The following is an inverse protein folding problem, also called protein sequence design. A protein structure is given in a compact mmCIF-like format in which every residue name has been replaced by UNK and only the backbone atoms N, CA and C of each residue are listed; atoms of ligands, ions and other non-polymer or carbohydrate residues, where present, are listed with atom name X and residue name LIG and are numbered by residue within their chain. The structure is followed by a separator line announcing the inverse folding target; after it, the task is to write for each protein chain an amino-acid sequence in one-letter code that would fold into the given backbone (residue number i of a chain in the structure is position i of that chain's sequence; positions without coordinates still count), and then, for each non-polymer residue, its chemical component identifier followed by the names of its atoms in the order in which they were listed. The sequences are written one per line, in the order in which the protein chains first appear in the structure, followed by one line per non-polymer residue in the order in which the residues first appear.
data_IF_635419754445
#
_entry.id   IF_635419754445
#
_cell.length_a   1.000
_cell.length_b   1.000
_cell.length_c   1.000
_cell.angle_alpha   90.00
_cell.angle_beta   90.00
_cell.angle_gamma   90.00
#
_symmetry.space_group_name_H-M   'P 1'
#
loop_
_entity.id
_entity.type
_entity.pdbx_description
1 polymer ?
#
# COMPACT_ATOMS: atom_id res chain seq x y z
N UNK A 1 8.37 4.47 -18.89
CA UNK A 1 8.29 5.52 -18.22
C UNK A 1 7.63 5.01 -16.61
N UNK A 2 8.37 4.24 -15.95
CA UNK A 2 7.83 3.76 -14.62
C UNK A 2 7.31 4.74 -13.62
N UNK A 3 6.35 4.23 -13.19
CA UNK A 3 5.71 4.75 -11.72
C UNK A 3 6.20 4.12 -10.62
N UNK A 4 7.09 4.81 -9.70
CA UNK A 4 7.13 3.83 -8.19
C UNK A 4 5.58 4.79 -7.12
N UNK A 5 5.97 5.56 -7.75
CA UNK A 5 5.15 6.72 -6.94
C UNK A 5 3.37 6.78 -7.63
N UNK A 6 2.23 7.02 -6.56
CA UNK A 6 1.22 7.68 -7.09
C UNK A 6 0.61 8.15 -5.79
N UNK A 7 -0.25 9.28 -6.21
CA UNK A 7 -1.05 9.79 -5.34
C UNK A 7 -2.36 9.78 -5.49
N UNK A 8 -3.60 8.82 -5.21
CA UNK A 8 -4.73 9.08 -5.34
C UNK A 8 -5.76 9.14 -4.53
N UNK A 9 -6.72 9.21 -5.14
CA UNK A 9 -7.61 9.45 -4.25
C UNK A 9 -8.94 8.37 -3.97
N UNK A 10 -9.05 7.30 -2.94
CA UNK A 10 -9.98 6.36 -2.48
C UNK A 10 -11.13 6.49 -1.56
N UNK A 11 -12.52 5.92 -2.25
CA UNK A 11 -13.78 6.41 -0.94
C UNK A 11 -14.48 5.28 -1.39
N UNK A 12 -14.48 4.83 0.02
CA UNK A 12 -15.66 3.86 0.07
C UNK A 12 -17.02 3.90 -0.01
N UNK A 13 -17.83 3.15 -0.77
CA UNK A 13 -19.17 3.70 -1.23
C UNK A 13 -20.28 4.50 -0.04
N UNK A 14 -20.56 5.10 -0.49
CA UNK A 14 -21.74 5.46 0.95
C UNK A 14 -22.97 4.34 0.92
N UNK A 15 -23.25 4.70 2.42
CA UNK A 15 -24.55 4.13 2.51
C UNK A 15 -25.87 4.40 1.90
N UNK A 16 -26.87 3.28 2.05
CA UNK A 16 -28.46 4.06 1.55
C UNK A 16 -28.73 4.63 2.30
N UNK A 17 -29.88 5.11 2.40
CA UNK A 17 -30.84 6.13 3.20
C UNK A 17 -32.08 5.26 3.27
N UNK A 18 -32.11 5.16 4.71
CA UNK A 18 -33.71 4.33 5.13
C UNK A 18 -34.82 5.18 4.66
N UNK A 19 -35.77 4.96 4.87
CA UNK A 19 -37.15 5.26 4.08
C UNK A 19 -37.95 5.57 5.03
N UNK A 20 -38.82 6.87 4.90
CA UNK A 20 -39.96 7.12 6.14
C UNK A 20 -40.93 6.76 5.21
N UNK A 21 -41.70 5.52 5.46
CA UNK A 21 -43.03 5.43 4.75
C UNK A 21 -43.68 5.28 5.86
N UNK A 22 -45.57 5.46 5.27
CA UNK A 22 -46.61 4.75 6.40
C UNK A 22 -47.54 3.79 5.75
N UNK A 23 -47.88 2.69 5.63
CA UNK A 23 -48.77 1.31 5.26
C UNK A 23 -49.87 2.43 4.88
N UNK A 24 -50.12 2.42 3.45
CA UNK A 24 -51.47 3.10 2.81
C UNK A 24 -51.94 1.32 2.10
N UNK A 25 -52.81 0.60 2.80
CA UNK A 25 -53.44 -0.15 2.30
C UNK A 25 -55.30 -0.34 2.38
N UNK A 26 -56.08 -0.71 1.51
CA UNK A 26 -57.65 -0.91 2.02
C UNK A 26 -57.80 -1.43 2.82
N UNK A 27 -58.71 -1.31 3.64
CA UNK A 27 -59.18 -2.18 4.85
C UNK A 27 -58.22 -2.09 6.29
N UNK A 28 -56.82 -1.38 6.03
CA UNK A 28 -56.13 -1.06 6.96
C UNK A 28 -56.43 0.60 7.71
N UNK A 29 -57.14 0.58 8.29
CA UNK A 29 -56.46 1.96 8.88
C UNK A 29 -55.51 2.16 10.04
N UNK A 30 -55.11 3.56 10.26
CA UNK A 30 -53.70 3.87 10.52
C UNK A 30 -52.27 2.50 10.66
N UNK A 31 -52.60 2.25 9.22
CA UNK A 31 -50.90 1.68 8.96
C UNK A 31 -50.09 2.09 9.79
N UNK A 32 -49.09 1.39 10.55
CA UNK A 32 -47.83 1.65 11.10
C UNK A 32 -47.13 2.10 9.35
N UNK A 33 -45.75 1.84 10.44
CA UNK A 33 -44.33 2.02 9.67
C UNK A 33 -44.12 1.17 8.56
N UNK A 34 -43.52 1.57 7.53
CA UNK A 34 -43.65 0.80 6.35
C UNK A 34 -42.04 1.28 5.66
N UNK A 35 -41.43 2.12 5.79
CA UNK A 35 -39.97 2.50 4.91
C UNK A 35 -38.81 1.28 5.44
N UNK A 36 -38.02 0.74 4.74
CA UNK A 36 -37.21 0.00 4.41
C UNK A 36 -35.84 0.51 4.67
N UNK A 37 -34.72 -0.18 5.43
CA UNK A 37 -33.39 0.69 5.74
C UNK A 37 -33.00 -0.24 3.90
N UNK A 38 -31.46 1.19 4.12
CA UNK A 38 -30.60 1.56 3.16
C UNK A 38 -29.62 0.23 3.05
N UNK A 39 -28.95 -0.32 2.04
CA UNK A 39 -28.10 -1.24 1.81
C UNK A 39 -26.53 -0.57 2.50
N UNK A 40 -26.01 -1.41 2.73
CA UNK A 40 -24.71 -0.77 2.47
C UNK A 40 -23.77 -0.52 1.56
N UNK A 41 -22.56 0.43 1.68
CA UNK A 41 -21.98 1.04 0.15
C UNK A 41 -20.27 -0.50 0.50
N UNK A 42 -20.37 -0.26 -0.82
CA UNK A 42 -19.46 -1.49 -1.23
C UNK A 42 -17.88 -0.84 -0.59
N UNK A 43 -16.79 -1.61 -0.13
CA UNK A 43 -15.78 -1.53 0.41
C UNK A 43 -14.50 -0.87 -0.76
N UNK A 44 -13.53 -0.21 -0.55
CA UNK A 44 -12.36 -0.02 -1.80
C UNK A 44 -11.23 -1.21 -0.89
N UNK A 45 -11.46 -2.25 -1.35
CA UNK A 45 -9.79 -2.97 -1.22
C UNK A 45 -8.79 -3.44 -2.32
N UNK A 46 -7.49 -3.15 -1.64
CA UNK A 46 -6.52 -3.74 -2.93
C UNK A 46 -5.84 -4.96 -2.38
N UNK A 47 -5.61 -5.39 -3.78
CA UNK A 47 -5.16 -6.80 -4.35
C UNK A 47 -3.64 -6.98 -4.44
N UNK A 48 -2.32 -7.42 -4.08
CA UNK A 48 -1.60 -8.03 -4.50
C UNK A 48 -1.29 -8.50 -6.15
N UNK A 49 -1.11 -8.29 -7.11
CA UNK A 49 -1.17 -8.83 -7.72
C UNK A 49 0.74 -8.63 -8.93
N UNK A 50 1.09 -10.31 -8.98
CA UNK A 50 2.64 -10.21 -9.40
C UNK A 50 2.06 -10.03 -10.85
N UNK A 51 1.00 -9.87 -12.11
CA UNK A 51 1.21 -9.76 -13.04
C UNK A 51 1.36 -8.17 -12.91
N UNK A 52 1.10 -7.15 -12.12
CA UNK A 52 1.29 -5.99 -12.26
C UNK A 52 3.04 -5.40 -11.49
N UNK A 53 3.27 -4.57 -12.20
CA UNK A 53 4.90 -4.22 -11.99
C UNK A 53 5.35 -2.82 -12.10
N UNK A 54 4.19 -2.08 -12.06
CA UNK A 54 4.20 -0.33 -11.91
C UNK A 54 3.18 -0.12 -11.31
N UNK A 55 3.09 1.27 -10.97
CA UNK A 55 2.12 2.01 -10.51
C UNK A 55 1.32 3.31 -11.80
N UNK A 56 1.62 2.78 -13.11
CA UNK A 56 1.62 3.60 -14.02
C UNK A 56 -0.14 3.84 -14.41
N UNK A 57 -0.60 3.07 -13.84
CA UNK A 57 -2.47 2.77 -14.15
C UNK A 57 -3.02 4.16 -13.29
N UNK A 58 -2.73 4.30 -12.12
CA UNK A 58 -2.99 4.68 -11.01
C UNK A 58 -2.97 6.48 -11.52
N UNK A 59 -1.86 6.92 -12.75
CA UNK A 59 -1.59 7.77 -13.50
C UNK A 59 -2.97 8.69 -13.87
N UNK A 60 -3.28 7.89 -14.87
CA UNK A 60 -4.77 8.03 -15.68
C UNK A 60 -5.91 8.13 -14.68
N UNK A 61 -5.63 7.13 -13.87
CA UNK A 61 -7.30 7.17 -12.99
C UNK A 61 -6.65 6.90 -11.34
N UNK A 62 -6.94 8.36 -11.03
CA UNK A 62 -6.54 8.92 -9.63
C UNK A 62 -7.69 8.68 -8.73
N UNK A 63 -8.59 8.27 -8.94
CA UNK A 63 -9.93 8.77 -8.09
C UNK A 63 -10.47 6.77 -8.16
N UNK A 64 -10.84 6.22 -6.61
CA UNK A 64 -11.27 5.37 -6.56
C UNK A 64 -12.78 5.34 -5.84
N UNK A 65 -13.58 4.94 -6.40
CA UNK A 65 -14.66 5.10 -5.54
C UNK A 65 -15.74 3.78 -5.47
N UNK A 66 -15.78 3.05 -4.39
CA UNK A 66 -16.73 1.77 -4.66
C UNK A 66 -18.24 2.17 -4.97
N UNK A 67 -19.04 1.36 -4.88
CA UNK A 67 -20.75 1.05 -5.25
C UNK A 67 -21.29 2.14 -4.26
N UNK A 68 -21.80 2.95 -4.43
CA UNK A 68 -23.00 3.46 -3.26
C UNK A 68 -24.29 2.05 -3.05
N UNK A 69 -24.76 2.17 -1.74
CA UNK A 69 -25.53 1.13 -1.31
C UNK A 69 -27.34 2.04 -1.48
N UNK A 70 -27.74 1.16 -2.09
CA UNK A 70 -29.39 1.41 -2.79
C UNK A 70 -30.09 1.86 -1.44
N UNK A 71 -30.90 2.97 -1.86
CA UNK A 71 -31.71 3.46 -0.82
C UNK A 71 -33.32 2.44 -0.09
N UNK A 72 -33.44 2.23 0.53
CA UNK A 72 -34.32 1.76 1.38
C UNK A 72 -35.75 2.51 0.74
N UNK A 73 -37.18 1.65 0.12
CA UNK A 73 -38.34 2.81 -0.20
C UNK A 73 -39.31 2.07 0.94
N UNK A 74 -40.44 2.57 0.45
CA UNK A 74 -41.76 2.40 0.81
C UNK A 74 -42.15 0.59 0.93
N UNK A 75 -42.92 0.03 1.58
CA UNK A 75 -43.43 -1.18 1.48
C UNK A 75 -42.37 -2.32 2.23
N UNK A 76 -41.66 -1.63 3.24
CA UNK A 76 -40.42 -2.30 3.88
C UNK A 76 -39.45 -2.83 2.58
N UNK A 77 -39.23 -2.31 1.73
CA UNK A 77 -38.12 -2.92 0.96
C UNK A 77 -36.99 -2.23 1.30
N UNK A 78 -36.00 -2.97 1.27
CA UNK A 78 -34.13 -2.84 1.75
C UNK A 78 -34.10 -2.46 0.73
N UNK A 79 -32.89 -1.40 0.18
CA UNK A 79 -32.22 -1.04 -0.80
C UNK A 79 -30.91 -2.17 -0.88
N UNK A 80 -30.43 -2.43 -1.67
CA UNK A 80 -29.34 -3.12 -2.31
C UNK A 80 -28.00 -2.87 -1.88
N UNK A 81 -27.38 -3.69 -1.74
CA UNK A 81 -25.53 -3.14 -1.27
C UNK A 81 -25.00 -3.11 -2.64
N UNK A 82 -24.05 -1.99 -2.23
CA UNK A 82 -23.20 -1.78 -3.30
C UNK A 82 -22.15 -2.54 -3.59
N UNK A 83 -21.74 -2.63 -4.82
CA UNK A 83 -20.40 -3.35 -5.25
C UNK A 83 -19.14 -2.74 -4.54
N UNK A 84 -18.22 -3.39 -3.98
CA UNK A 84 -16.90 -3.29 -3.42
C UNK A 84 -16.20 -3.16 -4.70
N UNK A 85 -15.07 -2.30 -4.59
CA UNK A 85 -13.87 -2.04 -5.80
C UNK A 85 -12.76 -2.69 -5.19
N UNK A 86 -12.72 -3.67 -6.13
CA UNK A 86 -11.50 -4.31 -5.66
C UNK A 86 -10.30 -3.74 -7.06
N UNK A 87 -9.30 -3.15 -5.96
CA UNK A 87 -7.89 -2.29 -6.59
C UNK A 87 -6.83 -3.46 -6.87
N UNK A 88 -6.26 -3.51 -8.13
CA UNK A 88 -4.92 -4.29 -8.11
C UNK A 88 -3.81 -3.32 -8.33
N UNK A 89 -2.43 -3.82 -7.36
CA UNK A 89 -1.51 -3.00 -7.25
C UNK A 89 -0.32 -4.12 -7.26
N UNK A 90 0.86 -3.86 -7.79
CA UNK A 90 2.41 -4.34 -8.10
C UNK A 90 2.17 -5.15 -6.47
N UNK A 91 3.04 -6.35 -6.70
CA UNK A 91 3.95 -6.61 -4.83
C UNK A 91 4.43 -6.17 -4.89
N UNK A 92 5.23 -5.78 -3.66
CA UNK A 92 5.88 -4.88 -2.75
C UNK A 92 5.04 -3.00 -2.68
N UNK A 93 3.90 -3.15 -2.91
CA UNK A 93 3.15 -1.87 -2.70
C UNK A 93 2.82 -1.63 -1.25
N UNK A 94 3.34 -0.40 -0.91
CA UNK A 94 3.48 0.23 0.42
C UNK A 94 2.51 1.43 0.17
N UNK A 95 1.50 1.53 0.72
CA UNK A 95 0.09 2.41 1.23
C UNK A 95 0.09 2.83 2.46
N UNK A 96 0.73 4.38 2.25
CA UNK A 96 0.21 5.43 3.36
C UNK A 96 -0.86 6.21 2.89
N UNK A 97 -1.33 6.52 4.29
CA UNK A 97 -2.21 7.97 3.66
C UNK A 97 -1.56 9.27 4.08
N UNK A 98 -1.31 9.97 3.20
CA UNK A 98 -1.07 11.18 2.38
C UNK A 98 -1.17 12.53 2.91
N UNK A 99 -1.82 12.90 4.27
CA UNK A 99 -2.12 13.65 5.31
C UNK A 99 -1.11 13.24 6.32
N UNK A 100 -1.79 12.47 6.71
CA UNK A 100 -0.78 11.71 8.16
C UNK A 100 0.79 11.32 8.05
N UNK A 101 1.26 10.79 6.57
CA UNK A 101 2.20 9.68 6.26
C UNK A 101 2.06 8.25 7.42
N UNK A 102 0.76 8.30 7.77
CA UNK A 102 0.64 6.60 8.27
C UNK A 102 0.72 5.46 7.39
N UNK A 103 0.92 4.66 7.44
CA UNK A 103 1.00 3.41 7.31
C UNK A 103 0.07 2.83 7.44
N UNK A 104 -1.01 2.65 6.10
CA UNK A 104 -2.20 1.77 6.26
C UNK A 104 -1.56 0.22 5.59
N UNK A 105 -0.98 -0.11 4.82
CA UNK A 105 -0.55 -1.09 4.02
C UNK A 105 0.49 -1.30 3.94
N UNK A 106 0.89 -2.90 3.77
CA UNK A 106 2.62 -3.13 3.05
C UNK A 106 1.97 -4.68 2.50
N UNK A 107 2.20 -4.37 0.77
CA UNK A 107 0.93 -5.59 -0.09
C UNK A 107 2.26 -6.23 -0.60
N UNK A 108 2.75 -7.18 0.30
CA UNK A 108 3.95 -8.14 -0.05
C UNK A 108 3.85 -9.53 -0.60
N UNK A 109 2.89 -9.85 -0.23
CA UNK A 109 2.39 -11.54 -1.12
C UNK A 109 1.32 -11.27 -2.18
N UNK A 110 1.57 -11.88 -2.98
CA UNK A 110 0.58 -12.22 -4.26
C UNK A 110 -0.97 -12.59 -3.60
N UNK A 111 -1.44 -11.91 -3.97
CA UNK A 111 -3.13 -12.07 -3.57
C UNK A 111 -3.57 -11.75 -2.16
N UNK A 112 -2.38 -11.29 -1.71
CA UNK A 112 -2.90 -10.37 -0.03
C UNK A 112 -4.13 -9.15 -0.85
N UNK A 113 -4.88 -9.12 0.04
CA UNK A 113 -6.10 -8.25 0.30
C UNK A 113 -5.82 -7.45 1.67
N UNK A 114 -6.46 -6.22 1.45
CA UNK A 114 -6.59 -5.19 2.23
C UNK A 114 -7.34 -3.91 1.88
N UNK A 115 -8.72 -3.77 2.96
CA UNK A 115 -9.79 -3.18 3.11
C UNK A 115 -9.25 -1.80 3.47
N UNK A 116 -8.86 -0.33 2.10
CA UNK A 116 -8.26 0.37 2.61
C UNK A 116 -8.99 1.57 3.08
N UNK A 117 -10.53 1.49 2.21
CA UNK A 117 -11.38 2.34 2.63
C UNK A 117 -12.64 1.73 3.06
N UNK A 118 -13.27 1.41 4.30
CA UNK A 118 -14.68 1.11 4.54
C UNK A 118 -15.96 1.82 3.44
N UNK A 119 -16.96 1.10 3.22
CA UNK A 119 -18.31 1.49 2.48
C UNK A 119 -18.95 1.63 3.99
N UNK A 120 -20.25 2.82 3.75
CA UNK A 120 -20.74 3.06 4.95
C UNK A 120 -21.61 2.46 5.55
N UNK A 121 -22.15 2.17 6.01
CA UNK A 121 -23.38 0.91 6.62
C UNK A 121 -24.54 2.14 5.85
N UNK A 122 -25.56 1.02 5.48
CA UNK A 122 -26.89 1.59 5.16
C UNK A 122 -27.76 2.09 6.34
N UNK A 123 -28.34 3.28 6.58
CA UNK A 123 -29.65 4.12 7.03
C UNK A 123 -30.48 3.15 7.44
N UNK A 124 -31.20 3.10 8.89
CA UNK A 124 -32.25 2.74 9.23
C UNK A 124 -33.55 3.46 8.66
N UNK A 125 -34.55 2.50 7.99
CA UNK A 125 -35.84 2.78 7.95
C UNK A 125 -36.51 3.08 9.42
N UNK A 126 -37.74 3.57 8.90
CA UNK A 126 -38.94 3.91 9.81
C UNK A 126 -39.57 3.05 10.45
N UNK A 127 -39.37 1.56 10.21
CA UNK A 127 -40.07 0.30 10.91
C UNK A 127 -38.90 -0.30 12.00
N UNK A 128 -37.44 0.19 11.54
CA UNK A 128 -36.26 -0.30 13.11
C UNK A 128 -36.64 0.58 14.52
N UNK A 129 -37.29 1.66 14.06
CA UNK A 129 -37.63 2.89 15.27
C UNK A 129 -39.18 2.62 15.71
N UNK A 130 -40.48 1.89 15.50
CA UNK A 130 -40.82 1.33 16.16
C UNK A 130 -40.91 1.14 17.34
N UNK A 131 -41.84 1.44 18.66
CA UNK A 131 -41.67 1.14 19.74
C UNK A 131 -43.17 1.02 20.31
N UNK A 132 -43.00 0.68 22.03
CA UNK A 132 -44.60 0.29 22.25
C UNK A 132 -44.89 1.87 22.37
N UNK A 133 -43.79 3.18 23.04
CA UNK A 133 -44.14 4.55 23.04
C UNK A 133 -44.52 4.99 21.36
N UNK A 134 -43.84 4.88 20.76
CA UNK A 134 -44.37 5.51 19.47
C UNK A 134 -44.23 4.42 18.36
N UNK A 135 -45.39 3.90 17.96
CA UNK A 135 -45.83 3.03 17.21
C UNK A 135 -45.87 3.56 15.58
N UNK A 136 -45.60 4.81 15.22
CA UNK A 136 -45.77 4.98 14.09
C UNK A 136 -44.75 6.74 13.88
N UNK A 137 -43.22 5.67 13.61
CA UNK A 137 -42.25 6.78 14.22
C UNK A 137 -41.90 7.74 12.58
N UNK A 138 -41.77 8.95 12.42
CA UNK A 138 -41.37 9.32 11.30
C UNK A 138 -39.79 9.85 11.58
N UNK A 139 -39.26 8.66 11.81
CA UNK A 139 -37.22 8.53 11.72
C UNK A 139 -37.12 7.85 11.06
N UNK A 140 -36.43 8.54 10.05
CA UNK A 140 -35.01 6.92 9.41
C UNK A 140 -34.07 7.88 9.60
N UNK A 141 -32.75 7.29 9.64
CA UNK A 141 -31.52 7.65 9.11
C UNK A 141 -31.27 7.88 7.99
N UNK A 142 -30.12 8.58 7.73
CA UNK A 142 -29.46 8.78 6.15
C UNK A 142 -28.26 7.55 6.43
N UNK A 143 -28.09 7.08 5.11
CA UNK A 143 -26.49 6.30 5.00
C UNK A 143 -25.49 6.99 5.68
N UNK A 144 -24.33 6.06 6.25
CA UNK A 144 -23.15 6.54 6.81
C UNK A 144 -22.19 7.02 5.66
N UNK A 145 -21.76 7.92 5.71
CA UNK A 145 -20.74 8.26 4.69
C UNK A 145 -19.35 7.34 4.22
N UNK A 146 -19.26 7.19 3.18
CA UNK A 146 -17.90 5.99 3.02
C UNK A 146 -16.55 7.22 3.92
N UNK A 147 -15.73 5.98 3.82
CA UNK A 147 -14.73 6.60 4.23
C UNK A 147 -13.79 6.98 2.75
N UNK A 148 -12.98 8.14 3.20
CA UNK A 148 -12.38 8.77 2.48
C UNK A 148 -11.06 9.35 2.66
N UNK A 149 -9.89 8.80 1.82
CA UNK A 149 -8.32 9.62 2.18
C UNK A 149 -7.79 9.76 0.97
N UNK A 150 -6.23 10.54 0.86
CA UNK A 150 -5.45 10.40 0.13
C UNK A 150 -4.88 9.56 0.71
N UNK A 151 -4.07 8.83 -0.56
CA UNK A 151 -3.02 7.85 -0.41
C UNK A 151 -1.59 8.25 -1.22
N UNK A 152 -0.71 8.12 -0.47
CA UNK A 152 0.20 7.76 -1.27
C UNK A 152 0.84 6.45 -1.33
N UNK A 153 1.18 5.92 -2.41
CA UNK A 153 1.34 4.75 -2.98
C UNK A 153 2.67 4.44 -3.41
N UNK A 154 3.98 3.70 -2.53
CA UNK A 154 4.96 3.55 -2.98
C UNK A 154 4.95 2.01 -3.52
N UNK A 155 5.86 1.92 -4.48
CA UNK A 155 6.00 0.15 -5.17
C UNK A 155 7.79 0.14 -4.71
N UNK A 156 7.56 -0.28 -3.82
CA UNK A 156 9.36 -0.63 -3.35
C UNK A 156 9.52 -1.65 -4.45
N UNK A 157 10.40 -0.98 -5.15
CA UNK A 157 11.27 -2.51 -5.70
C UNK A 157 11.88 -3.56 -5.25
N UNK A 158 11.44 -4.79 -4.54
CA UNK A 158 12.03 -5.80 -4.07
C UNK A 158 12.62 -6.65 -5.59
N UNK A 159 13.68 -5.80 -5.24
CA UNK A 159 14.87 -6.83 -6.33
C UNK A 159 15.27 -7.82 -4.56
N UNK A 160 15.21 -9.01 -4.60
CA UNK A 160 15.35 -10.39 -3.83
C UNK A 160 17.43 -9.60 -4.05
N UNK A 161 17.46 -9.93 -5.17
CA UNK A 161 18.91 -10.54 -5.46
C UNK A 161 19.45 -9.64 -6.41
N UNK A 162 20.72 -8.66 -6.23
CA UNK A 162 21.43 -8.02 -6.45
C UNK A 162 22.89 -8.72 -7.12
N UNK A 163 22.83 -8.33 -8.96
CA UNK A 163 23.79 -8.37 -9.50
C UNK A 163 24.77 -7.37 -9.07
N UNK A 164 26.02 -8.06 -8.94
CA UNK A 164 27.37 -7.03 -8.99
C UNK A 164 28.50 -7.71 -9.32
N UNK A 165 29.29 -6.78 -9.95
CA UNK A 165 30.00 -6.92 -10.77
C UNK A 165 30.79 -6.05 -11.63
N UNK A 166 31.93 -5.97 -12.31
CA UNK A 166 32.47 -5.59 -13.19
C UNK A 166 31.71 -4.87 -15.05
N UNK A 167 32.10 -3.89 -15.54
CA UNK A 167 31.06 -3.84 -16.75
C UNK A 167 31.08 -5.41 -17.61
N UNK A 168 30.47 -5.54 -18.45
CA UNK A 168 31.36 -6.41 -19.37
C UNK A 168 31.26 -8.48 -18.70
N UNK A 169 30.94 -8.68 -17.47
CA UNK A 169 31.06 -9.10 -16.22
C UNK A 169 30.20 -10.76 -16.62
N UNK A 170 29.40 -10.25 -17.62
CA UNK A 170 28.10 -10.63 -18.12
C UNK A 170 26.46 -10.61 -17.05
N UNK A 171 26.52 -9.68 -16.41
CA UNK A 171 25.48 -9.53 -15.44
C UNK A 171 24.10 -9.16 -16.85
N UNK A 172 23.81 -8.78 -17.11
CA UNK A 172 22.89 -8.46 -18.10
C UNK A 172 22.52 -9.38 -18.67
N UNK A 173 23.17 -10.71 -19.57
CA UNK A 173 23.13 -11.29 -20.14
C UNK A 173 22.86 -12.55 -19.06
N UNK A 174 23.52 -12.99 -18.03
CA UNK A 174 22.91 -13.40 -16.93
C UNK A 174 21.47 -13.42 -16.88
N UNK A 175 20.63 -12.07 -16.18
CA UNK A 175 19.60 -11.82 -16.10
C UNK A 175 18.54 -11.87 -17.58
N UNK A 176 19.29 -11.92 -18.74
CA UNK A 176 18.37 -12.01 -19.63
C UNK A 176 18.26 -13.75 -20.38
N UNK A 177 18.95 -14.69 -19.70
CA UNK A 177 18.90 -16.18 -19.75
C UNK A 177 18.13 -16.94 -19.04
N UNK A 178 18.69 -16.46 -17.94
CA UNK A 178 17.27 -17.13 -16.25
C UNK A 178 15.86 -16.30 -16.10
N UNK A 179 15.71 -15.36 -16.31
CA UNK A 179 14.28 -14.31 -16.92
C UNK A 179 13.20 -14.70 -17.65
N UNK A 180 12.04 -15.82 -16.82
CA UNK A 180 10.80 -16.07 -16.96
C UNK A 180 10.26 -14.85 -17.68
N UNK A 181 10.49 -13.15 -17.00
CA UNK A 181 9.29 -12.51 -17.77
C UNK A 181 10.74 -11.15 -17.46
N UNK A 182 10.96 -9.90 -18.50
CA UNK A 182 10.80 -9.06 -17.71
C UNK A 182 10.62 -8.22 -17.21
N UNK A 183 10.70 -7.80 -16.15
CA UNK A 183 9.53 -6.77 -15.50
C UNK A 183 9.32 -5.07 -16.56
N UNK A 184 8.33 -4.30 -16.99
CA UNK A 184 8.54 -3.52 -17.48
C UNK A 184 9.08 -2.29 -16.87
N UNK A 185 10.68 -2.43 -18.07
CA UNK A 185 12.22 -1.55 -17.43
C UNK A 185 11.94 0.02 -17.18
N UNK A 186 11.98 -0.10 -15.96
CA UNK A 186 11.84 1.35 -14.92
C UNK A 186 12.76 2.82 -15.01
N UNK A 187 12.58 3.56 -15.68
CA UNK A 187 13.36 4.76 -15.17
C UNK A 187 13.49 4.49 -13.88
N UNK A 188 14.27 4.30 -12.90
CA UNK A 188 14.13 4.68 -11.35
C UNK A 188 14.25 6.52 -11.16
N UNK A 189 13.50 6.70 -9.92
CA UNK A 189 13.49 8.09 -10.28
C UNK A 189 14.81 8.68 -9.34
N UNK A 190 15.59 7.69 -8.95
CA UNK A 190 16.94 8.17 -8.50
C UNK A 190 18.20 7.47 -9.62
N UNK A 191 17.77 7.22 -10.09
CA UNK A 191 19.32 7.08 -11.19
C UNK A 191 19.15 7.67 -12.30
N UNK A 192 20.05 8.05 -12.83
CA UNK A 192 19.65 8.26 -14.84
C UNK A 192 20.80 7.14 -15.49
N UNK A 193 20.41 6.45 -15.08
CA UNK A 193 21.02 4.56 -15.30
C UNK A 193 19.65 3.91 -15.22
N UNK A 194 18.76 3.42 -15.76
CA UNK A 194 17.92 2.14 -15.64
C UNK A 194 18.94 0.82 -15.56
N UNK A 195 18.51 0.29 -14.26
CA UNK A 195 18.40 -1.25 -13.78
C UNK A 195 17.93 -2.25 -14.86
N UNK A 196 18.57 -3.33 -15.09
CA UNK A 196 17.94 -4.59 -16.28
C UNK A 196 17.31 -5.20 -14.72
N UNK A 197 15.69 -5.41 -14.92
CA UNK A 197 15.21 -6.35 -14.09
C UNK A 197 14.97 -7.65 -14.54
N UNK A 198 14.80 -9.03 -13.85
CA UNK A 198 14.16 -10.24 -14.40
C UNK A 198 13.54 -10.70 -12.98
N UNK A 199 12.36 -11.33 -13.71
CA UNK A 199 11.63 -12.47 -12.89
C UNK A 199 11.95 -13.20 -13.08
N UNK A 200 13.03 -14.23 -12.38
CA UNK A 200 13.23 -15.84 -12.42
C UNK A 200 12.21 -17.07 -11.42
N UNK A 201 11.65 -17.83 -12.30
CA UNK A 201 11.02 -18.83 -11.74
C UNK A 201 11.82 -19.77 -11.25
N UNK A 202 11.90 -20.41 -9.54
CA UNK A 202 12.79 -21.83 -9.39
C UNK A 202 11.95 -22.53 -9.37
N UNK A 203 11.20 -23.08 -9.87
CA UNK A 203 9.89 -24.30 -9.93
C UNK A 203 9.14 -24.01 -8.50
N UNK A 204 9.48 -25.25 -7.68
CA UNK A 204 9.10 -25.37 -6.34
C UNK A 204 9.59 -24.72 -5.85
N UNK A 205 10.45 -24.06 -6.06
CA UNK A 205 11.32 -23.18 -4.77
C UNK A 205 10.92 -22.11 -4.95
N UNK A 206 9.74 -21.06 -5.92
CA UNK A 206 8.86 -19.63 -5.42
C UNK A 206 9.68 -18.66 -6.97
N UNK A 207 9.26 -17.59 -6.73
CA UNK A 207 10.17 -16.65 -7.63
C UNK A 207 10.94 -15.47 -7.13
N UNK A 208 11.96 -14.62 -7.67
CA UNK A 208 12.14 -13.83 -6.84
C UNK A 208 12.31 -12.82 -8.18
N UNK A 209 13.53 -11.67 -7.72
CA UNK A 209 13.77 -10.68 -8.65
C UNK A 209 14.66 -10.47 -8.17
N UNK A 210 15.69 -10.77 -9.77
CA UNK A 210 16.95 -10.19 -10.39
C UNK A 210 16.88 -8.74 -10.43
N UNK A 211 17.86 -7.87 -10.12
CA UNK A 211 18.56 -6.59 -10.56
C UNK A 211 19.74 -6.93 -11.06
N UNK A 212 19.97 -6.10 -12.26
CA UNK A 212 21.27 -5.92 -12.74
C UNK A 212 21.69 -4.19 -12.23
N UNK A 213 22.58 -4.26 -11.46
CA UNK A 213 22.70 -2.98 -10.50
C UNK A 213 23.84 -2.47 -11.43
N UNK A 214 23.51 -1.26 -12.08
CA UNK A 214 24.48 -0.77 -13.18
C UNK A 214 25.65 -0.33 -12.27
N UNK A 215 27.04 -0.58 -12.53
CA UNK A 215 27.68 0.35 -12.86
C UNK A 215 28.97 0.37 -11.09
N UNK A 216 29.66 -0.63 -11.30
CA UNK A 216 31.13 -1.05 -10.46
C UNK A 216 32.20 -0.45 -11.37
N UNK A 217 32.31 1.27 -10.74
CA UNK A 217 33.83 1.64 -12.15
C UNK A 217 34.71 1.61 -10.63
N UNK A 218 36.23 1.23 -10.84
CA UNK A 218 37.17 1.53 -10.04
C UNK A 218 37.38 3.17 -10.07
N UNK A 219 37.23 3.58 -8.60
CA UNK A 219 37.42 4.88 -8.19
C UNK A 219 36.68 6.03 -6.86
N UNK A 220 35.70 4.55 -7.06
CA UNK A 220 34.73 5.94 -5.82
C UNK A 220 35.36 6.24 -4.33
N UNK A 221 36.76 5.56 -4.15
CA UNK A 221 37.05 6.26 -2.77
C UNK A 221 37.49 7.84 -2.71
N UNK A 222 37.92 8.34 -4.72
CA UNK A 222 38.22 9.24 -4.91
C UNK A 222 37.21 10.56 -5.24
N UNK A 223 35.48 9.75 -5.17
CA UNK A 223 34.79 10.61 -5.28
C UNK A 223 34.35 11.01 -6.75
N UNK A 224 34.65 9.87 -7.59
CA UNK A 224 34.17 10.10 -8.70
C UNK A 224 34.27 8.42 -9.22
N UNK A 225 32.70 8.15 -9.06
CA UNK A 225 32.52 6.88 -8.94
C UNK A 225 31.34 5.91 -7.91
N UNK A 226 30.37 5.62 -8.42
CA UNK A 226 29.11 5.36 -7.32
C UNK A 226 28.57 6.63 -7.34
N UNK A 227 27.20 7.22 -7.84
CA UNK A 227 26.41 7.83 -7.15
C UNK A 227 25.64 7.18 -6.15
N UNK A 228 25.27 8.02 -5.18
CA UNK A 228 24.48 7.67 -3.78
C UNK A 228 23.05 7.09 -3.95
N UNK A 229 22.91 7.02 -5.37
CA UNK A 229 21.38 6.42 -6.12
C UNK A 229 21.84 4.70 -6.37
N UNK A 230 23.54 4.43 -6.61
CA UNK A 230 23.63 3.05 -6.83
C UNK A 230 22.72 2.04 -6.09
N UNK A 231 23.83 2.97 -4.70
CA UNK A 231 23.89 1.86 -3.46
C UNK A 231 22.50 1.75 -2.75
N UNK A 232 21.30 2.70 -2.80
CA UNK A 232 20.21 2.47 -2.31
C UNK A 232 19.48 1.39 -3.28
N UNK A 233 19.13 0.69 -3.87
CA UNK A 233 19.19 -0.27 -4.88
C UNK A 233 19.81 -1.48 -4.05
N UNK A 234 20.79 -1.81 -4.17
CA UNK A 234 21.72 -2.53 -3.07
C UNK A 234 20.85 -2.82 -1.73
N UNK A 235 21.27 -1.60 -0.91
CA UNK A 235 20.53 -1.86 0.83
C UNK A 235 18.98 -2.66 0.78
N UNK A 236 18.55 -3.38 -0.78
CA UNK A 236 17.15 -4.03 -0.54
C UNK A 236 17.53 -5.13 -1.04
N UNK A 237 18.37 -5.41 -1.65
CA UNK A 237 18.88 -6.65 -2.00
C UNK A 237 19.56 -7.67 -0.93
N UNK A 238 18.14 -8.86 -0.50
CA UNK A 238 19.02 -10.24 0.82
C UNK A 238 19.94 -10.44 0.19
N UNK A 239 20.41 -11.00 -0.91
CA UNK A 239 21.40 -11.58 -1.42
C UNK A 239 21.96 -10.75 -2.58
N UNK A 240 23.54 -11.34 -2.89
CA UNK A 240 24.16 -10.34 -3.70
C UNK A 240 25.27 -11.82 -4.58
N UNK A 241 24.47 -11.61 -5.59
CA UNK A 241 25.86 -12.47 -6.76
C UNK A 241 27.16 -11.46 -7.86
N UNK A 242 27.97 -12.34 -7.25
CA UNK A 242 29.32 -11.60 -7.75
C UNK A 242 29.49 -11.79 -9.06
N UNK A 243 28.87 -11.76 -10.04
CA UNK A 243 29.56 -11.66 -11.41
C UNK A 243 30.81 -11.54 -12.06
N UNK A 244 31.93 -12.28 -12.42
CA UNK A 244 32.84 -11.81 -12.37
C UNK A 244 33.46 -12.31 -13.49
N UNK A 245 34.05 -11.86 -14.29
CA UNK A 245 34.40 -12.60 -15.54
C UNK A 245 35.76 -13.43 -15.35
N UNK A 246 35.81 -14.68 -15.43
CA UNK A 246 37.28 -15.53 -14.92
C UNK A 246 38.55 -16.00 -16.45
N UNK A 247 37.23 -15.45 -17.86
CA UNK A 247 38.31 -15.48 -19.14
C UNK A 247 39.11 -14.24 -19.23
N UNK A 248 39.02 -12.83 -18.10
CA UNK A 248 39.72 -12.13 -18.01
C UNK A 248 39.61 -11.58 -19.64
N UNK A 249 38.87 -11.23 -20.23
CA UNK A 249 37.92 -10.80 -21.69
C UNK A 249 38.69 -9.71 -21.55
N UNK A 250 38.88 -8.33 -20.89
CA UNK A 250 39.30 -7.17 -20.57
C UNK A 250 40.23 -7.22 -20.26
N UNK A 251 41.00 -8.06 -19.71
CA UNK A 251 42.35 -7.98 -18.97
C UNK A 251 42.71 -7.49 -17.40
N UNK A 252 41.54 -7.67 -16.75
CA UNK A 252 41.04 -8.01 -15.02
C UNK A 252 41.59 -9.13 -14.82
N UNK A 253 41.83 -8.80 -13.32
CA UNK A 253 41.99 -9.69 -12.80
C UNK A 253 40.68 -10.09 -11.82
N UNK A 254 40.00 -11.23 -12.23
CA UNK A 254 38.77 -11.89 -11.01
C UNK A 254 38.97 -11.36 -9.60
N UNK A 255 40.23 -12.10 -9.45
CA UNK A 255 40.43 -12.01 -7.56
C UNK A 255 40.27 -10.86 -7.03
N UNK A 256 41.04 -9.94 -7.71
CA UNK A 256 41.30 -8.03 -7.55
C UNK A 256 39.48 -7.29 -8.00
N UNK A 257 39.06 -8.31 -8.65
CA UNK A 257 37.54 -7.22 -9.29
C UNK A 257 37.25 -7.88 -7.53
N UNK A 258 36.40 -8.96 -7.25
CA UNK A 258 36.29 -8.99 -6.10
C UNK A 258 35.99 -8.12 -4.75
N UNK A 259 37.89 -8.11 -4.60
CA UNK A 259 38.47 -7.77 -3.53
C UNK A 259 38.11 -6.12 -3.72
N UNK A 260 37.72 -5.41 -4.96
CA UNK A 260 37.20 -4.11 -5.08
C UNK A 260 36.12 -4.33 -4.53
N UNK A 261 35.16 -4.62 -5.54
CA UNK A 261 33.57 -4.59 -5.20
C UNK A 261 33.70 -4.52 -3.69
N UNK A 262 34.04 -6.00 -2.92
CA UNK A 262 33.84 -5.98 -1.52
C UNK A 262 33.81 -4.75 -0.93
N UNK A 263 35.51 -4.28 -0.79
CA UNK A 263 35.73 -2.86 -0.46
C UNK A 263 34.89 -1.73 -1.04
N UNK A 264 34.46 -1.57 -1.73
CA UNK A 264 33.42 -0.65 -1.86
C UNK A 264 31.84 -0.56 -1.22
N UNK A 265 31.23 -1.92 -1.09
CA UNK A 265 30.26 -2.11 -1.20
C UNK A 265 30.61 -1.85 0.85
N UNK A 266 31.34 -2.22 1.79
CA UNK A 266 31.83 -2.11 2.86
C UNK A 266 31.95 -0.39 3.37
N UNK A 267 32.40 -0.13 2.07
CA UNK A 267 32.79 1.54 2.54
C UNK A 267 31.79 2.65 2.71
N UNK A 268 30.24 1.99 2.16
CA UNK A 268 29.44 2.89 1.82
C UNK A 268 28.60 2.67 3.30
N UNK A 269 27.97 0.91 3.06
CA UNK A 269 27.26 0.48 4.18
C UNK A 269 27.57 -0.98 5.01
N UNK A 270 28.23 -0.89 6.30
CA UNK A 270 28.96 -2.14 6.60
C UNK A 270 27.67 -3.66 6.52
N UNK A 271 26.44 -2.91 6.37
CA UNK A 271 25.65 -3.81 7.06
C UNK A 271 25.50 -4.56 4.75
N UNK A 272 25.78 -4.04 3.68
CA UNK A 272 25.71 -4.41 2.57
C UNK A 272 26.81 -6.12 2.20
N UNK A 273 27.86 -5.49 2.76
CA UNK A 273 29.20 -6.69 2.80
C UNK A 273 28.68 -7.91 3.90
N UNK A 274 28.21 -7.35 5.21
CA UNK A 274 27.85 -8.82 5.89
C UNK A 274 26.34 -9.39 5.37
N UNK A 275 26.06 -9.22 3.93
CA UNK A 275 24.35 -10.04 3.41
C UNK A 275 25.38 -11.52 3.00
N UNK A 276 25.09 -12.42 2.74
CA UNK A 276 24.97 -14.03 1.74
C UNK A 276 25.24 -13.39 0.36
N UNK A 277 26.26 -13.68 0.09
CA UNK A 277 26.92 -13.73 -1.18
C UNK A 277 27.63 -14.49 -1.93
N UNK A 278 27.26 -15.45 -3.10
CA UNK A 278 27.85 -16.12 -3.81
C UNK A 278 28.65 -15.37 -5.03
N UNK A 279 29.46 -16.53 -5.94
CA UNK A 279 30.36 -16.16 -7.03
C UNK A 279 29.88 -16.55 -7.84
N UNK A 280 29.00 -15.74 -9.37
CA UNK A 280 29.08 -16.31 -10.46
C UNK A 280 30.12 -16.14 -10.92
N UNK A 281 31.06 -17.55 -11.08
CA UNK A 281 32.08 -17.33 -11.95
C UNK A 281 32.39 -17.08 -13.75
N UNK A 282 31.78 -16.63 -14.11
CA UNK A 282 31.68 -16.56 -15.38
C UNK A 282 32.39 -16.44 -16.62
N UNK A 283 31.84 -16.69 -18.20
CA UNK A 283 32.56 -16.91 -18.87
C UNK A 283 33.88 -17.96 -19.04
N UNK A 284 33.22 -19.64 -18.65
CA UNK A 284 34.02 -20.50 -19.18
C UNK A 284 34.00 -20.94 -19.49
N UNK A 285 32.98 -20.91 -20.68
CA UNK A 285 33.50 -21.21 -22.22
C UNK A 285 34.68 -21.03 -23.01
N UNK A 286 35.35 -19.48 -22.39
CA UNK A 286 36.24 -18.75 -23.32
C UNK A 286 37.62 -19.38 -22.42
N UNK A 287 38.22 -20.45 -23.22
CA UNK A 287 40.12 -21.04 -22.91
C UNK A 287 40.88 -19.94 -22.97
N UNK A 288 42.13 -19.99 -22.58
CA UNK A 288 42.71 -20.63 -21.88
C UNK A 288 42.19 -20.34 -20.17
N UNK A 289 42.52 -19.28 -20.05
CA UNK A 289 42.38 -19.00 -18.33
C UNK A 289 41.39 -18.56 -17.78
N UNK A 290 40.37 -19.48 -17.89
CA UNK A 290 38.93 -19.43 -17.01
C UNK A 290 39.59 -20.52 -16.42
N UNK A 291 39.88 -21.58 -16.63
CA UNK A 291 39.89 -23.07 -15.68
C UNK A 291 40.91 -22.77 -14.31
N UNK A 292 42.71 -21.80 -14.89
CA UNK A 292 43.27 -21.46 -13.67
C UNK A 292 42.64 -20.05 -13.04
N UNK A 293 41.67 -19.06 -13.74
CA UNK A 293 41.42 -18.29 -12.80
C UNK A 293 40.43 -18.58 -11.85
N UNK A 294 39.96 -19.35 -12.30
CA UNK A 294 38.55 -20.62 -11.36
C UNK A 294 39.51 -21.31 -10.02
N UNK A 295 40.54 -21.69 -10.79
CA UNK A 295 41.60 -22.27 -9.39
C UNK A 295 41.81 -21.41 -8.32
N UNK A 296 42.26 -19.94 -9.25
CA UNK A 296 42.76 -18.83 -8.14
C UNK A 296 41.96 -18.50 -7.53
N UNK A 297 40.36 -18.24 -7.60
CA UNK A 297 39.34 -17.86 -7.16
C UNK A 297 39.17 -18.80 -5.80
N UNK A 298 38.92 -19.80 -6.29
CA UNK A 298 38.67 -21.32 -5.28
C UNK A 298 39.33 -21.50 -4.22
N UNK A 299 40.81 -20.59 -4.35
CA UNK A 299 42.00 -20.66 -2.91
C UNK A 299 41.35 -19.62 -1.96
N UNK A 300 41.65 -18.13 -2.60
CA UNK A 300 41.30 -17.29 -2.31
C UNK A 300 40.02 -16.89 -1.42
N UNK A 301 38.58 -17.28 -2.52
CA UNK A 301 37.47 -17.27 -1.56
C UNK A 301 36.61 -18.62 -1.00
N UNK A 302 36.83 -19.66 -1.99
CA UNK A 302 36.16 -20.68 -1.43
C UNK A 302 35.94 -20.92 -0.30
N UNK A 303 36.37 -20.20 0.75
CA UNK A 303 36.27 -20.28 2.25
C UNK A 303 35.13 -19.77 2.84
N UNK A 304 35.30 -18.54 2.11
CA UNK A 304 34.32 -17.36 2.31
C UNK A 304 32.80 -17.47 1.79
N UNK A 305 32.82 -17.43 0.51
CA UNK A 305 31.68 -17.36 -0.75
C UNK A 305 31.57 -19.31 -1.41
N UNK A 306 30.54 -19.33 -1.56
CA UNK A 306 30.51 -20.53 -3.20
C UNK A 306 30.38 -20.26 -3.84
N UNK A 307 31.28 -20.65 -4.99
CA UNK A 307 31.86 -20.33 -5.85
C UNK A 307 31.26 -21.41 -6.87
N UNK A 308 30.29 -20.75 -8.28
CA UNK A 308 29.58 -21.72 -8.96
C UNK A 308 30.31 -21.24 -10.95
N UNK A 309 31.05 -22.36 -11.22
CA UNK A 309 31.24 -22.07 -12.59
C UNK A 309 29.98 -21.73 -13.84
N UNK A 310 30.06 -21.22 -14.81
CA UNK A 310 29.25 -21.05 -15.32
C UNK A 310 29.52 -20.23 -16.71
N UNK A 311 28.66 -20.46 -17.23
CA UNK A 311 28.27 -19.46 -18.80
C UNK A 311 26.86 -18.93 -18.90
N UNK A 312 26.57 -17.43 -18.74
CA UNK A 312 25.83 -16.89 -19.21
C UNK A 312 25.27 -16.97 -20.86
N UNK A 313 26.55 -16.79 -21.56
CA UNK A 313 26.04 -17.04 -22.93
C UNK A 313 25.86 -18.35 -23.45
N UNK A 314 26.50 -19.31 -23.20
CA UNK A 314 25.87 -20.85 -23.30
C UNK A 314 25.01 -21.63 -22.30
N UNK A 315 24.49 -20.64 -21.46
CA UNK A 315 23.48 -21.47 -20.53
C UNK A 315 23.85 -22.08 -19.83
N UNK A 316 24.93 -22.21 -19.26
CA UNK A 316 25.85 -23.58 -18.48
C UNK A 316 25.79 -23.05 -17.06
N UNK A 317 25.50 -24.40 -16.37
CA UNK A 317 25.75 -23.87 -14.58
C UNK A 317 24.50 -22.58 -13.74
N UNK A 318 23.66 -21.99 -14.57
CA UNK A 318 22.99 -20.62 -14.59
C UNK A 318 21.93 -21.25 -13.21
N UNK A 319 21.07 -22.87 -14.05
CA UNK A 319 20.19 -23.58 -13.43
C UNK A 319 20.73 -24.53 -11.03
N UNK A 320 22.10 -24.36 -11.26
CA UNK A 320 22.42 -24.42 -10.01
C UNK A 320 22.68 -23.07 -9.66
N UNK A 321 23.10 -22.48 -10.04
CA UNK A 321 22.85 -20.58 -9.57
C UNK A 321 21.56 -20.50 -8.78
N UNK A 322 20.54 -20.50 -9.83
CA UNK A 322 19.23 -20.41 -9.66
C UNK A 322 18.39 -20.86 -8.27
N UNK A 323 19.06 -22.50 -8.28
CA UNK A 323 18.44 -22.98 -7.31
C UNK A 323 19.10 -22.77 -5.92
N UNK A 324 20.18 -22.68 -5.91
CA UNK A 324 20.98 -22.52 -4.63
C UNK A 324 20.74 -20.88 -4.16
N UNK A 325 20.54 -19.85 -5.12
CA UNK A 325 19.88 -18.47 -4.25
C UNK A 325 18.72 -18.81 -4.34
N UNK A 326 17.43 -19.87 -4.59
CA UNK A 326 16.25 -19.86 -3.91
C UNK A 326 16.19 -20.34 -2.67
N UNK A 327 17.40 -21.28 -2.35
CA UNK A 327 17.68 -21.99 -1.28
C UNK A 327 17.86 -21.18 0.07
N UNK A 328 19.18 -20.14 -0.49
CA UNK A 328 19.31 -19.05 0.51
C UNK A 328 18.36 -18.54 0.71
N UNK A 329 17.02 -17.55 -0.41
CA UNK A 329 16.62 -16.68 0.13
C UNK A 329 15.40 -17.69 1.21
N UNK A 330 15.09 -18.58 0.85
CA UNK A 330 14.15 -19.35 1.72
C UNK A 330 14.70 -19.59 3.10
N UNK A 331 15.76 -19.53 3.52
CA UNK A 331 16.60 -19.65 4.71
C UNK A 331 16.55 -18.12 5.48
N UNK A 332 16.81 -16.99 4.29
CA UNK A 332 16.96 -15.42 5.15
C UNK A 332 15.61 -15.07 5.76
N UNK A 333 15.85 -14.54 6.38
CA UNK A 333 14.50 -13.77 7.03
C UNK A 333 14.28 -13.19 5.80
N UNK A 334 12.14 -12.94 5.67
CA UNK A 334 11.94 -12.59 4.70
C UNK A 334 12.03 -10.67 4.98
N UNK A 335 11.96 -10.09 4.44
CA UNK A 335 11.51 -8.45 4.86
C UNK A 335 10.72 -8.42 5.59
N UNK A 336 10.63 -7.94 6.79
CA UNK A 336 9.65 -7.86 7.65
C UNK A 336 8.76 -6.85 6.78
N UNK A 337 7.59 -7.35 6.59
CA UNK A 337 6.59 -5.79 6.63
C UNK A 337 6.41 -4.70 7.67
N UNK A 338 6.76 -3.35 6.98
CA UNK A 338 6.56 -2.33 8.03
C UNK A 338 5.16 -2.87 8.32
N UNK A 339 4.82 -3.47 9.94
CA UNK A 339 3.25 -3.45 10.29
C UNK A 339 3.02 -1.60 10.60
N UNK A 340 1.79 -2.16 10.21
CA UNK A 340 0.59 -0.62 10.32
C UNK A 340 0.88 -0.26 11.29
N UNK A 341 1.03 1.13 11.60
CA UNK A 341 1.66 1.26 13.18
C UNK A 341 -0.05 1.15 13.89
N UNK A 342 0.12 -0.15 14.81
CA UNK A 342 -0.72 -1.37 15.01
C UNK A 342 -1.31 0.36 16.48
N UNK A 343 -1.94 0.97 16.42
CA UNK A 343 -2.80 1.72 17.13
C UNK A 343 -1.83 2.39 18.42
N UNK A 344 -0.83 3.12 18.62
CA UNK A 344 -0.14 3.61 19.29
C UNK A 344 -1.31 4.22 20.68
N UNK A 345 -1.75 3.24 21.22
CA UNK A 345 -2.54 3.81 22.75
C UNK A 345 -3.11 4.89 22.31
N UNK A 346 -4.29 4.75 22.11
CA UNK A 346 -5.50 5.80 21.16
C UNK A 346 -5.60 6.48 22.74
N UNK A 347 -4.81 7.60 22.34
CA UNK A 347 -6.03 8.67 23.11
C UNK A 347 -7.01 8.75 22.82
N UNK A 348 -8.72 8.38 23.49
CA UNK A 348 -10.07 8.38 23.01
C UNK A 348 -9.72 9.93 22.42
N UNK A 349 -9.77 9.55 20.85
CA UNK A 349 -10.48 11.00 20.02
C UNK A 349 -11.62 11.41 20.85
N UNK A 350 -11.42 12.91 21.28
CA UNK A 350 -12.46 13.53 22.05
C UNK A 350 -13.57 13.33 20.96
N UNK A 351 -14.78 13.22 21.47
CA UNK A 351 -16.23 12.75 20.64
C UNK A 351 -16.41 14.32 20.13
N UNK A 352 -16.14 15.31 20.67
CA UNK A 352 -15.78 16.49 19.82
C UNK A 352 -14.52 17.16 20.15
N UNK A 353 -14.43 18.40 19.83
CA UNK A 353 -13.63 19.33 19.65
C UNK A 353 -14.69 20.86 19.43
N UNK A 354 -14.30 21.82 19.87
CA UNK A 354 -15.03 23.42 19.66
C UNK A 354 -14.52 23.98 19.69
N UNK A 355 -14.31 24.67 18.27
CA UNK A 355 -13.47 25.98 18.08
C UNK A 355 -14.04 27.14 17.75
N UNK A 356 -13.31 28.26 17.43
CA UNK A 356 -13.81 29.59 17.04
C UNK A 356 -13.41 30.05 15.90
N UNK A 357 -14.38 29.68 14.78
CA UNK A 357 -14.40 29.78 13.16
C UNK A 357 -13.60 31.41 12.67
N UNK A 358 -13.39 31.98 11.92
CA UNK A 358 -12.86 33.24 11.45
C UNK A 358 -13.90 34.47 11.70
N UNK A 359 -15.03 33.97 11.35
CA UNK A 359 -16.18 34.67 11.20
C UNK A 359 -17.08 34.79 12.86
N UNK A 360 -16.59 34.39 13.84
CA UNK A 360 -16.51 34.37 15.07
C UNK A 360 -17.75 33.12 15.51
N UNK A 361 -17.98 32.57 14.92
CA UNK A 361 -19.34 31.53 14.85
C UNK A 361 -18.28 30.36 15.35
N UNK A 362 -19.22 29.51 16.30
CA UNK A 362 -18.55 27.81 16.68
C UNK A 362 -18.93 26.96 15.76
N UNK A 363 -17.61 26.27 15.65
CA UNK A 363 -17.35 24.75 14.90
C UNK A 363 -17.02 23.91 15.88
N UNK A 364 -18.17 22.88 15.65
CA UNK A 364 -17.97 21.54 15.97
C UNK A 364 -17.02 20.31 14.90
N UNK A 365 -16.27 20.03 15.70
CA UNK A 365 -15.74 18.89 14.97
C UNK A 365 -15.61 17.27 15.64
N UNK A 366 -15.28 16.65 14.70
CA UNK A 366 -15.59 15.17 15.16
C UNK A 366 -16.05 13.97 14.61
N UNK A 367 -15.24 13.24 14.49
CA UNK A 367 -15.60 11.78 13.16
C UNK A 367 -17.04 11.04 13.68
N UNK A 368 -17.26 11.09 15.15
CA UNK A 368 -18.68 10.94 16.08
C UNK A 368 -19.79 11.38 15.90
N UNK A 369 -19.68 12.93 15.98
CA UNK A 369 -20.81 14.21 16.12
C UNK A 369 -21.01 13.59 14.63
N UNK A 370 -20.05 14.47 13.88
CA UNK A 370 -19.80 14.44 12.35
C UNK A 370 -21.23 12.99 11.84
N UNK A 371 -20.52 12.37 12.28
CA UNK A 371 -21.15 11.10 11.52
C UNK A 371 -23.02 11.09 12.11
N UNK A 372 -23.38 11.61 13.05
CA UNK A 372 -24.60 11.62 13.79
C UNK A 372 -25.17 12.74 13.09
N UNK A 373 -24.75 13.33 12.88
CA UNK A 373 -25.10 14.73 11.84
C UNK A 373 -25.59 14.35 10.61
N UNK A 374 -24.95 13.90 10.23
CA UNK A 374 -24.89 13.26 8.65
C UNK A 374 -25.81 12.32 8.40
N UNK A 375 -25.89 11.90 9.00
CA UNK A 375 -27.03 10.32 9.20
C UNK A 375 -28.77 10.75 9.51
N UNK A 376 -28.47 12.16 10.01
CA UNK A 376 -29.59 12.90 10.08
C UNK A 376 -30.74 13.46 9.55
N UNK A 377 -32.11 13.02 9.22
CA UNK A 377 -33.15 14.03 8.50
C UNK A 377 -32.81 15.53 9.12
N UNK A 378 -32.63 16.36 9.22
CA UNK A 378 -32.54 17.36 9.73
C UNK A 378 -33.91 18.12 9.47
N UNK A 379 -34.42 18.11 8.37
CA UNK A 379 -35.86 18.77 7.95
C UNK A 379 -37.10 17.43 8.64
N UNK A 380 -36.98 16.41 9.68
CA UNK A 380 -38.08 15.74 10.14
C UNK A 380 -37.36 15.92 11.96
N UNK A 381 -38.78 16.95 12.03
CA UNK A 381 -38.57 17.18 13.92
C UNK A 381 -38.69 15.78 14.52
N UNK A 382 -38.85 14.75 14.34
CA UNK A 382 -38.52 13.59 15.16
C UNK A 382 -37.19 13.06 14.87
N UNK A 383 -36.73 13.60 13.94
CA UNK A 383 -34.95 13.01 13.76
C UNK A 383 -34.17 13.97 14.48
N UNK A 384 -34.55 15.33 14.35
CA UNK A 384 -33.73 16.12 14.94
C UNK A 384 -33.71 16.11 16.32
N UNK A 385 -35.30 15.75 16.90
CA UNK A 385 -34.90 15.80 18.79
C UNK A 385 -34.02 13.99 18.91
N UNK A 386 -33.95 13.24 18.34
CA UNK A 386 -33.20 12.08 18.55
C UNK A 386 -31.98 12.57 18.34
N UNK A 387 -31.29 13.12 17.75
CA UNK A 387 -30.12 14.11 16.89
C UNK A 387 -29.77 14.56 18.62
N UNK A 388 -30.35 15.87 18.75
CA UNK A 388 -30.09 16.60 19.80
C UNK A 388 -30.22 15.48 21.35
N UNK A 389 -30.89 14.81 21.52
CA UNK A 389 -30.44 13.60 22.43
C UNK A 389 -29.48 12.83 22.21
N UNK A 390 -28.62 12.53 20.85
CA UNK A 390 -27.40 12.29 21.13
C UNK A 390 -26.46 13.06 21.96
N UNK A 391 -26.98 14.15 21.09
CA UNK A 391 -26.03 15.61 21.75
C UNK A 391 -25.83 15.38 23.21
N UNK A 392 -27.14 15.76 23.70
CA UNK A 392 -26.93 15.88 25.29
C UNK A 392 -26.36 14.60 26.07
N UNK A 393 -26.53 13.40 25.60
CA UNK A 393 -25.71 12.27 25.47
C UNK A 393 -24.06 12.15 25.87
N UNK A 394 -23.76 12.87 24.57
CA UNK A 394 -22.82 13.16 24.21
C UNK A 394 -21.75 14.08 25.30
N UNK A 395 -22.59 15.15 25.63
CA UNK A 395 -22.09 16.37 26.47
C UNK A 395 -21.88 17.63 25.77
N UNK A 396 -21.94 17.50 24.74
CA UNK A 396 -21.86 18.38 24.06
C UNK A 396 -22.63 19.92 24.09
N UNK A 397 -23.95 19.73 24.47
CA UNK A 397 -24.78 20.84 25.35
C UNK A 397 -23.66 21.27 26.18
N UNK A 398 -23.28 20.97 27.44
CA UNK A 398 -22.16 21.60 28.26
C UNK A 398 -20.93 21.80 28.12
N UNK A 399 -20.53 21.49 26.52
CA UNK A 399 -19.32 21.98 26.21
C UNK A 399 -19.35 23.08 25.71
N UNK A 400 -20.28 23.11 24.51
CA UNK A 400 -20.59 24.45 24.24
C UNK A 400 -21.00 25.78 25.48
N UNK A 401 -21.82 25.12 26.29
CA UNK A 401 -21.91 26.03 27.40
C UNK A 401 -20.82 26.76 28.19
N UNK A 402 -19.59 25.71 28.51
CA UNK A 402 -17.90 25.77 28.88
C UNK A 402 -17.18 26.65 28.30
N UNK A 403 -17.65 26.23 26.84
CA UNK A 403 -16.95 27.26 26.09
C UNK A 403 -17.28 28.63 25.64
N UNK A 404 -18.59 28.92 26.19
CA UNK A 404 -19.15 30.18 26.23
C UNK A 404 -19.90 30.41 25.22
N UNK A 405 -20.66 29.57 24.65
CA UNK A 405 -21.47 29.87 23.48
C UNK A 405 -22.83 30.52 24.82
N UNK A 406 -23.47 31.72 23.61
CA UNK A 406 -24.50 32.79 23.92
C UNK A 406 -25.82 32.22 23.38
N UNK A 407 -27.06 32.15 23.83
CA UNK A 407 -27.95 32.02 22.96
C UNK A 407 -28.00 33.23 21.61
N UNK A 408 -28.34 32.52 20.33
CA UNK A 408 -28.21 33.58 19.39
C UNK A 408 -27.12 33.04 18.53
N UNK A 409 -25.89 32.47 19.26
CA UNK A 409 -24.79 32.50 18.49
C UNK A 409 -24.97 31.35 17.40
N UNK A 410 -24.06 31.03 16.14
CA UNK A 410 -24.58 30.25 15.52
C UNK A 410 -23.41 29.00 15.74
N UNK A 411 -23.64 27.84 15.63
CA UNK A 411 -23.09 26.69 15.72
C UNK A 411 -23.11 26.04 14.56
N UNK A 412 -21.88 25.60 13.91
CA UNK A 412 -21.52 24.49 12.81
C UNK A 412 -20.77 23.34 13.28
N UNK A 413 -21.94 22.21 12.64
CA UNK A 413 -21.30 20.68 12.28
C UNK A 413 -21.51 20.03 11.39
N UNK A 414 -19.87 19.49 10.84
CA UNK A 414 -20.31 19.60 9.18
C UNK A 414 -21.15 20.40 8.12
N UNK A 415 -21.57 19.83 7.75
CA UNK A 415 -22.92 21.08 6.93
C UNK A 415 -24.22 21.37 7.63
N UNK A 416 -23.99 20.97 8.66
CA UNK A 416 -25.52 21.79 9.23
C UNK A 416 -24.77 22.97 10.27
N UNK A 417 -25.71 24.01 10.42
CA UNK A 417 -25.85 25.30 10.85
C UNK A 417 -27.08 25.58 11.70
N UNK A 418 -26.77 25.76 12.71
CA UNK A 418 -27.87 26.07 13.23
C UNK A 418 -27.30 27.16 14.92
N UNK A 419 -28.78 28.43 14.92
CA UNK A 419 -28.79 29.17 16.28
C UNK A 419 -28.68 28.32 17.88
N UNK A 420 -27.87 28.39 18.53
CA UNK A 420 -27.92 28.04 19.59
C UNK A 420 -29.20 28.70 20.73
N UNK A 421 -30.37 27.84 20.97
CA UNK A 421 -30.95 28.45 21.86
C UNK A 421 -30.97 27.20 23.01
N UNK A 422 -31.23 27.39 24.41
CA UNK A 422 -31.64 27.00 25.67
C UNK A 422 -32.62 25.77 25.84
#
# INVERSE_FOLDING_TARGET
MFYDRAKIYVKGGDGGNGCIAMRREKYVPFGGPWGGDGGHGGDVTFIADEGLNTLQDFRYKKHFKAERGGHGMGKNMNGPAGEDLLVKVPTGTVVREAETGRLIADLLENGQQVVIAKGGRGGRGNVHFASSSNKAPRIAEKGEPGEELWLELELKVIADVGLIGFPNAGKSTFISMVSAAKPKIADYPFTTLVPNLGVVSAGEEGSFVLADIPGLVEGASQGVGLGHEFLRHTERTRLLIHVVDTAGTEGRDPVEDIKIINRELELYDPRLSTRPQIIAANKMDIIPLAEENLARLREEFGEQFEIYPISAATNQGLDKVIHRVAELLAQLPKIEPEQPEEDVMFEPEERFNIKRDIDGNWRVTGKEIERHVAMTYLEEDQSLERLQRIMKMMGLENGLVEAGVKVGDIVRIGDWEFEWSE
#
